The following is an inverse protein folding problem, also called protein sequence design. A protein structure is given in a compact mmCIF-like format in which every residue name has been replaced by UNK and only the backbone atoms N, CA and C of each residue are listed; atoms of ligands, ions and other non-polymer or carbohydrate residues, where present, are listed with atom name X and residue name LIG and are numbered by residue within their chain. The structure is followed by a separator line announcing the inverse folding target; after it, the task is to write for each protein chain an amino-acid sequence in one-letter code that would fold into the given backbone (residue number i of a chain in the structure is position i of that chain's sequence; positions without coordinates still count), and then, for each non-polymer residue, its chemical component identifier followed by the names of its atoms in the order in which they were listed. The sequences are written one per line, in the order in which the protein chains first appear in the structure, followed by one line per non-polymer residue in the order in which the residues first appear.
data_IF_945794944280
#
_entry.id   IF_945794944280
#
_cell.length_a   1.000
_cell.length_b   1.000
_cell.length_c   1.000
_cell.angle_alpha   90.00
_cell.angle_beta   90.00
_cell.angle_gamma   90.00
#
_symmetry.space_group_name_H-M   'P 1'
#
loop_
_entity.id
_entity.type
_entity.pdbx_description
1 polymer ?
#
# COMPACT_ATOMS: atom_id res chain seq x y z
N UNK A 1 -4.81 4.31 -4.24
CA UNK A 1 -4.42 4.48 -3.03
C UNK A 1 -3.81 3.25 -3.83
N UNK A 2 -2.61 3.18 -3.94
CA UNK A 2 -1.36 2.28 -4.64
C UNK A 2 -0.79 1.28 -2.90
N UNK A 3 -0.69 1.85 -2.22
CA UNK A 3 -0.17 0.79 -0.93
C UNK A 3 -1.18 1.51 0.59
N UNK A 4 -0.86 0.78 1.73
CA UNK A 4 -1.78 1.38 3.07
C UNK A 4 -0.96 0.41 3.90
N UNK A 5 -0.11 1.53 5.12
CA UNK A 5 0.60 1.13 6.39
C UNK A 5 -0.54 1.09 7.44
N UNK A 6 -0.28 -0.11 8.03
CA UNK A 6 -1.21 -0.37 9.07
C UNK A 6 0.00 -1.26 10.19
N UNK A 7 0.25 -0.31 11.66
CA UNK A 7 1.10 -1.01 12.40
C UNK A 7 2.71 -1.21 11.57
N UNK A 8 3.03 -2.43 11.77
CA UNK A 8 4.30 -3.48 11.14
C UNK A 8 3.94 -3.90 9.88
N UNK A 9 2.48 -3.35 9.59
CA UNK A 9 2.30 -4.10 8.11
C UNK A 9 2.11 -2.92 7.28
N UNK A 10 2.62 -3.34 5.76
CA UNK A 10 2.67 -2.35 4.33
C UNK A 10 1.85 -4.04 3.56
N UNK A 11 0.81 -3.25 3.02
CA UNK A 11 0.24 -4.31 1.80
C UNK A 11 -0.08 -3.02 0.59
N UNK A 12 0.75 -3.54 -0.10
CA UNK A 12 1.15 -2.93 -1.65
C UNK A 12 0.07 -3.25 -2.84
N UNK A 13 -0.96 -2.65 -3.19
CA UNK A 13 -1.90 -3.57 -4.34
C UNK A 13 -1.02 -2.67 -5.37
N UNK A 14 -0.24 -1.69 -5.82
CA UNK A 14 0.51 -1.65 -7.29
C UNK A 14 1.82 -1.71 -6.95
N UNK A 15 2.66 -1.94 -7.77
CA UNK A 15 4.29 -1.99 -8.00
C UNK A 15 4.55 -1.34 -9.39
N UNK A 16 5.72 -0.84 -9.37
CA UNK A 16 6.54 -0.34 -10.90
C UNK A 16 5.69 1.16 -11.20
N UNK A 17 5.52 1.60 -12.16
CA UNK A 17 5.42 2.91 -12.93
C UNK A 17 6.05 4.15 -12.34
N UNK A 18 7.17 3.79 -12.22
CA UNK A 18 8.02 4.90 -11.55
C UNK A 18 9.55 4.37 -12.21
N UNK A 19 10.46 5.62 -12.66
CA UNK A 19 11.60 5.25 -12.72
C UNK A 19 12.39 5.37 -11.73
N UNK A 20 11.76 4.94 -10.53
CA UNK A 20 12.54 4.90 -9.38
C UNK A 20 13.11 3.46 -8.89
N UNK A 21 13.66 3.03 -9.48
CA UNK A 21 14.81 1.75 -9.72
C UNK A 21 16.01 1.29 -10.50
N UNK A 22 16.80 2.64 -10.86
CA UNK A 22 18.00 2.65 -11.35
C UNK A 22 17.62 2.97 -13.03
N UNK A 23 16.53 3.86 -13.36
CA UNK A 23 16.27 4.45 -14.21
C UNK A 23 15.20 3.35 -15.10
N UNK A 24 15.10 2.08 -14.95
CA UNK A 24 14.43 1.28 -15.80
C UNK A 24 13.06 1.70 -15.20
N UNK A 25 11.74 1.85 -16.32
CA UNK A 25 10.57 1.98 -15.68
C UNK A 25 10.19 0.31 -15.54
N UNK A 26 9.82 -0.57 -14.89
CA UNK A 26 9.39 -1.89 -14.23
C UNK A 26 7.77 -1.22 -14.59
N UNK A 27 6.81 -2.30 -15.50
CA UNK A 27 5.47 -1.96 -15.66
C UNK A 27 4.58 -2.23 -14.53
N UNK A 28 3.44 -1.31 -14.93
CA UNK A 28 2.95 -0.93 -13.48
C UNK A 28 2.12 -2.33 -13.26
N UNK A 29 2.13 -2.70 -12.06
CA UNK A 29 1.51 -4.38 -12.06
C UNK A 29 0.40 -4.01 -10.72
N UNK A 30 -0.84 -4.00 -11.14
CA UNK A 30 -1.78 -4.76 -10.07
C UNK A 30 -1.95 -5.61 -9.16
N UNK A 31 -1.89 -5.97 -8.28
CA UNK A 31 -2.09 -7.11 -7.33
C UNK A 31 -3.39 -6.88 -6.44
N UNK A 32 -4.64 -8.42 -6.77
CA UNK A 32 -5.20 -8.21 -6.25
C UNK A 32 -5.70 -10.18 -5.81
N UNK A 33 -5.64 -10.58 -4.80
CA UNK A 33 -5.34 -9.94 -3.33
C UNK A 33 -3.78 -9.26 -3.02
N UNK A 34 -3.21 -8.31 -2.38
CA UNK A 34 -2.60 -7.23 -2.36
C UNK A 34 -1.32 -8.03 -1.90
N UNK A 35 0.21 -7.48 -1.97
CA UNK A 35 1.20 -7.88 -1.49
C UNK A 35 1.54 -7.26 0.11
N UNK A 36 1.59 -8.09 0.93
CA UNK A 36 1.70 -7.46 2.52
C UNK A 36 3.09 -8.10 2.63
N UNK A 37 3.81 -7.19 3.60
CA UNK A 37 5.60 -7.35 4.03
C UNK A 37 5.09 -7.14 4.99
N UNK A 38 6.02 -7.62 6.61
CA UNK A 38 6.02 -7.43 7.87
C UNK A 38 7.29 -6.30 7.78
N UNK A 39 7.29 -4.87 7.39
CA UNK A 39 7.96 -3.94 7.39
C UNK A 39 9.03 -3.66 8.53
N UNK A 40 8.72 -4.09 9.88
CA UNK A 40 9.33 -4.92 11.00
C UNK A 40 10.71 -5.40 10.60
N UNK A 41 10.37 -6.39 10.58
CA UNK A 41 11.21 -7.69 10.17
C UNK A 41 12.03 -7.61 8.56
N UNK A 42 11.17 -6.96 7.67
CA UNK A 42 11.58 -6.88 6.24
C UNK A 42 11.41 -5.27 6.12
N UNK A 43 12.23 -4.70 6.32
CA UNK A 43 12.16 -2.96 6.21
C UNK A 43 12.38 -2.84 4.35
N UNK A 44 12.92 -3.71 4.14
CA UNK A 44 13.58 -3.60 1.94
C UNK A 44 12.37 -4.56 1.44
N UNK A 45 10.96 -4.92 2.32
CA UNK A 45 9.59 -5.56 1.43
C UNK A 45 10.30 -6.39 0.40
N UNK A 46 11.11 -7.20 0.41
CA UNK A 46 11.72 -8.40 -0.47
C UNK A 46 11.01 -9.69 -0.22
N UNK A 47 10.77 -9.71 0.88
CA UNK A 47 9.36 -11.09 1.17
C UNK A 47 7.80 -10.21 1.39
N UNK A 48 6.49 -10.95 0.67
CA UNK A 48 5.96 -11.15 0.98
C UNK A 48 5.84 -12.21 1.85
N UNK A 49 4.57 -12.11 3.08
CA UNK A 49 3.76 -12.86 3.49
C UNK A 49 3.34 -13.67 2.71
N UNK A 50 2.92 -14.87 3.07
CA UNK A 50 2.82 -15.94 2.17
C UNK A 50 1.10 -15.80 2.10
N UNK A 51 0.30 -15.97 0.89
CA UNK A 51 -1.32 -15.42 0.86
C UNK A 51 -2.03 -16.38 1.65
N UNK A 52 -1.62 -17.60 1.50
CA UNK A 52 -2.42 -18.75 2.23
C UNK A 52 -2.06 -19.30 3.67
N UNK A 53 -1.47 -18.25 4.06
CA UNK A 53 -0.87 -17.88 5.57
C UNK A 53 -2.29 -17.57 6.16
N UNK A 54 -2.40 -18.17 7.68
CA UNK A 54 -3.08 -17.26 8.60
C UNK A 54 -3.09 -15.58 9.03
N UNK A 55 -1.58 -15.19 8.98
CA UNK A 55 -1.61 -13.60 9.02
C UNK A 55 -1.76 -13.30 7.92
N UNK A 56 -1.44 -13.79 6.91
CA UNK A 56 -1.84 -12.93 5.83
C UNK A 56 -3.60 -12.36 6.01
N UNK A 57 -4.01 -13.86 5.78
CA UNK A 57 -5.58 -13.28 5.78
C UNK A 57 -6.18 -12.58 6.75
N UNK A 58 -5.53 -12.32 8.54
CA UNK A 58 -5.94 -11.56 9.47
C UNK A 58 -5.41 -10.42 9.09
N UNK A 59 -4.29 -10.05 8.63
CA UNK A 59 -3.87 -8.77 7.97
C UNK A 59 -5.11 -7.76 6.84
N UNK A 60 -5.15 -8.55 5.40
CA UNK A 60 -5.35 -7.97 5.05
C UNK A 60 -7.30 -7.78 5.12
N UNK A 61 -7.71 -8.52 6.16
CA UNK A 61 -9.43 -7.79 6.96
C UNK A 61 -8.51 -6.65 7.58
N UNK A 62 -7.94 -6.28 7.98
CA UNK A 62 -7.82 -5.16 8.92
C UNK A 62 -7.61 -4.20 8.32
N UNK A 63 -6.41 -4.33 6.77
CA UNK A 63 -5.83 -3.09 5.92
C UNK A 63 -6.90 -2.98 5.01
N UNK A 64 -7.74 -3.85 4.47
CA UNK A 64 -9.51 -3.99 3.85
C UNK A 64 -10.09 -2.55 4.44
N UNK A 65 -10.38 -2.72 5.93
CA UNK A 65 -11.02 -1.59 6.58
C UNK A 65 -10.25 -0.88 6.85
N UNK A 66 -8.95 -0.41 6.79
CA UNK A 66 -8.15 0.57 7.10
C UNK A 66 -8.38 1.52 5.73
N UNK A 67 -8.64 1.06 4.56
CA UNK A 67 -8.49 1.21 3.53
C UNK A 67 -9.54 2.22 3.33
N UNK A 68 -10.96 1.44 3.29
CA UNK A 68 -12.68 1.77 3.37
C UNK A 68 -12.00 3.18 4.60
N UNK A 69 -11.67 3.40 5.54
CA UNK A 69 -12.04 3.96 6.56
C UNK A 69 -11.27 5.58 5.86
N UNK A 70 -10.31 5.67 5.26
CA UNK A 70 -9.67 6.67 5.09
C UNK A 70 -10.12 7.17 3.59
N UNK A 71 -10.39 5.73 2.53
CA UNK A 71 -11.75 6.54 1.65
C UNK A 71 -12.62 7.16 1.98
N UNK A 72 -13.20 6.86 3.05
CA UNK A 72 -14.89 7.48 3.70
C UNK A 72 -14.47 8.86 4.21
N UNK A 73 -12.75 8.82 5.02
CA UNK A 73 -12.38 10.07 5.29
C UNK A 73 -12.65 11.34 4.23
N UNK A 74 -11.41 10.73 3.16
CA UNK A 74 -11.24 11.60 1.73
C UNK A 74 -12.30 12.02 1.50
N UNK A 75 -13.52 11.38 1.41
CA UNK A 75 -14.80 11.65 0.94
C UNK A 75 -15.88 12.62 1.73
N UNK A 76 -15.47 12.99 2.97
CA UNK A 76 -15.70 13.78 3.66
C UNK A 76 -14.82 14.71 4.26
N UNK A 77 -13.79 15.03 3.97
CA UNK A 77 -13.19 15.89 3.67
C UNK A 77 -14.04 17.07 2.86
N UNK A 78 -14.21 18.41 3.24
CA UNK A 78 -14.25 19.75 2.62
C UNK A 78 -13.65 20.77 3.00
N UNK A 79 -12.50 20.22 3.55
CA UNK A 79 -11.34 21.83 4.28
C UNK A 79 -10.13 21.86 3.22
N UNK A 80 -9.73 20.77 3.04
CA UNK A 80 -7.54 20.37 2.89
C UNK A 80 -8.01 20.82 1.23
N UNK A 81 -7.15 21.57 1.15
CA UNK A 81 -6.91 21.67 -0.28
C UNK A 81 -5.20 21.70 -0.42
N UNK A 82 -4.96 20.36 -1.80
CA UNK A 82 -3.87 20.31 -1.69
C UNK A 82 -2.87 21.51 -2.48
N UNK A 83 -1.92 22.14 -2.03
CA UNK A 83 -1.37 22.85 -3.01
C UNK A 83 -0.54 22.24 -4.09
N UNK A 84 -0.32 22.60 -5.21
CA UNK A 84 0.91 21.99 -6.38
C UNK A 84 1.82 22.83 -6.58
N UNK A 85 1.85 24.03 -6.08
CA UNK A 85 2.77 24.74 -6.84
C UNK A 85 4.07 24.23 -6.08
N UNK A 86 4.93 24.58 -7.11
CA UNK A 86 6.49 24.41 -6.73
C UNK A 86 7.31 25.79 -6.77
N UNK A 87 8.04 26.52 -5.60
CA UNK A 87 8.07 27.51 -5.55
C UNK A 87 9.73 26.97 -5.50
#
# INVERSE_FOLDING_TARGET
MGAVRLKKYKAVYMTGGTPECGGLFGPSTLHDPPLIFNVKEDPMESTPIDSGSPEYQSVLMEVNQAQVDLKQSLRQDNTSIADYTFT
#
